data_IF_636642047739
#
_entry.id   IF_636642047739
#
_cell.length_a   1.000
_cell.length_b   1.000
_cell.length_c   1.000
_cell.angle_alpha   90.00
_cell.angle_beta   90.00
_cell.angle_gamma   90.00
#
_symmetry.space_group_name_H-M   'P 1'
#
loop_
_entity.id
_entity.type
_entity.pdbx_description
1 polymer ?
#
# COMPACT_ATOMS: atom_id res chain seq x y z
N UNK A 1 7.70 19.01 6.40
CA UNK A 1 7.06 18.31 4.72
C UNK A 1 8.58 17.09 5.62
N UNK A 2 8.04 15.77 6.15
CA UNK A 2 9.21 15.02 6.06
C UNK A 2 9.57 14.46 4.47
N UNK A 3 10.98 14.80 4.48
CA UNK A 3 11.32 14.33 2.55
C UNK A 3 11.19 12.75 2.78
N UNK A 4 10.25 12.43 2.05
CA UNK A 4 10.11 10.82 1.36
C UNK A 4 10.92 10.36 0.51
N UNK A 5 10.81 11.62 -0.41
CA UNK A 5 11.49 11.39 -2.01
C UNK A 5 12.83 11.90 -1.66
N UNK A 6 14.14 10.86 -1.37
CA UNK A 6 15.46 11.03 -1.97
C UNK A 6 15.82 9.88 -3.17
N UNK A 7 16.14 10.13 -4.61
CA UNK A 7 16.54 9.77 -5.75
C UNK A 7 17.83 8.15 -5.18
N UNK A 8 17.36 7.02 -5.30
CA UNK A 8 18.03 6.35 -5.30
C UNK A 8 17.96 5.40 -3.42
N UNK A 9 16.85 6.05 -2.53
CA UNK A 9 16.75 5.27 -1.53
C UNK A 9 14.76 5.18 -1.29
N UNK A 10 14.16 3.65 -1.24
CA UNK A 10 13.43 3.71 -1.54
C UNK A 10 12.50 3.31 0.19
N UNK A 11 11.61 4.00 0.17
CA UNK A 11 10.51 4.98 1.03
C UNK A 11 9.86 3.04 1.71
N UNK A 12 10.57 2.50 2.69
CA UNK A 12 9.62 1.27 2.89
C UNK A 12 8.85 1.38 4.26
N UNK A 13 8.07 2.09 5.18
CA UNK A 13 7.87 2.89 5.95
C UNK A 13 8.12 3.96 6.94
N UNK A 14 7.60 3.15 8.34
CA UNK A 14 8.36 3.72 9.38
C UNK A 14 9.27 2.81 10.61
N UNK A 15 10.12 3.08 11.23
CA UNK A 15 10.43 2.14 12.48
C UNK A 15 9.23 2.17 13.45
N UNK A 16 9.22 1.43 14.11
CA UNK A 16 8.48 0.71 14.86
C UNK A 16 9.07 -0.18 16.55
N UNK A 17 8.87 0.28 17.61
CA UNK A 17 9.51 -0.50 18.46
C UNK A 17 8.76 -1.62 19.03
N UNK A 18 9.35 -2.78 19.46
CA UNK A 18 9.18 -4.03 20.10
C UNK A 18 7.33 -4.01 20.94
N UNK A 19 6.59 -4.48 20.29
CA UNK A 19 5.34 -4.20 20.81
C UNK A 19 4.24 -2.79 21.20
N UNK A 20 5.12 -1.82 20.57
CA UNK A 20 4.28 -0.46 20.20
C UNK A 20 2.94 -0.90 19.55
N UNK A 21 2.20 -0.39 19.68
CA UNK A 21 0.42 -0.17 18.80
C UNK A 21 0.66 0.90 17.39
N UNK A 22 1.89 1.73 17.43
CA UNK A 22 1.87 2.50 16.83
C UNK A 22 3.20 2.50 16.36
N UNK A 23 4.01 2.92 14.74
CA UNK A 23 4.85 3.01 14.50
C UNK A 23 5.69 4.37 15.10
N UNK A 24 7.00 4.60 14.96
CA UNK A 24 7.89 5.66 15.25
C UNK A 24 7.67 6.93 14.24
N UNK A 25 8.14 8.28 14.11
CA UNK A 25 7.85 8.91 13.22
C UNK A 25 9.07 8.99 12.50
N UNK A 26 10.11 7.95 12.86
CA UNK A 26 11.30 7.48 11.97
C UNK A 26 11.07 6.63 10.73
N UNK A 27 11.47 7.44 9.30
CA UNK A 27 11.42 6.86 8.22
C UNK A 27 12.31 5.71 7.95
N UNK A 28 11.62 4.58 7.24
CA UNK A 28 12.80 3.63 6.55
C UNK A 28 12.73 3.87 5.30
N UNK A 29 14.41 4.76 5.12
CA UNK A 29 14.85 4.93 3.71
C UNK A 29 15.77 3.94 3.32
N UNK A 30 14.99 3.22 2.69
CA UNK A 30 16.36 2.06 2.51
C UNK A 30 17.47 2.47 0.86
N UNK A 31 18.26 1.51 1.07
CA UNK A 31 19.15 2.16 -0.30
C UNK A 31 19.00 1.37 -1.48
N UNK A 32 18.83 1.72 -2.64
CA UNK A 32 18.07 1.08 -3.59
C UNK A 32 19.67 0.26 -4.44
N UNK A 33 20.66 0.64 -3.95
CA UNK A 33 21.80 -0.14 -4.06
C UNK A 33 22.31 -1.37 -3.72
N UNK A 34 21.43 -1.87 -2.89
CA UNK A 34 21.79 -2.65 -2.26
C UNK A 34 20.73 -3.99 -2.99
N UNK A 35 19.69 -3.24 -3.25
CA UNK A 35 18.79 -4.28 -4.34
C UNK A 35 19.45 -4.60 -5.71
N UNK A 36 20.45 -4.53 -6.17
CA UNK A 36 21.39 -4.93 -7.31
C UNK A 36 21.75 -6.08 -7.37
N UNK A 37 21.93 -6.55 -5.94
CA UNK A 37 22.35 -8.14 -6.41
C UNK A 37 20.86 -9.17 -6.24
N UNK A 38 20.50 -9.56 -5.02
CA UNK A 38 19.33 -10.11 -5.21
C UNK A 38 18.43 -9.92 -3.77
N UNK A 39 17.63 -9.73 -3.71
CA UNK A 39 16.64 -9.88 -2.37
C UNK A 39 15.19 -10.98 -2.39
N UNK A 40 15.31 -11.31 -1.22
CA UNK A 40 14.44 -12.45 -0.60
C UNK A 40 13.33 -11.84 0.71
N UNK A 41 12.49 -11.79 0.05
CA UNK A 41 10.79 -11.83 0.92
C UNK A 41 10.49 -12.87 1.82
N UNK A 42 10.40 -12.86 3.04
CA UNK A 42 9.65 -14.40 3.72
C UNK A 42 9.35 -13.97 4.80
N UNK A 43 7.87 -14.60 4.87
CA UNK A 43 6.92 -14.74 6.15
C UNK A 43 6.10 -15.48 5.97
N UNK A 44 4.56 -15.79 6.91
CA UNK A 44 3.47 -16.59 6.40
C UNK A 44 2.57 -15.93 5.86
N UNK A 45 1.79 -16.14 5.10
CA UNK A 45 0.13 -15.34 4.76
C UNK A 45 -0.33 -14.33 5.65
N UNK A 46 -0.71 -13.49 5.12
CA UNK A 46 -1.18 -12.27 6.10
C UNK A 46 -0.05 -11.11 6.72
N UNK A 47 1.16 -11.94 6.62
CA UNK A 47 2.30 -10.83 6.83
C UNK A 47 2.71 -9.80 6.20
N UNK A 48 1.98 -9.44 5.18
CA UNK A 48 2.83 -8.08 4.55
C UNK A 48 3.43 -8.39 3.68
N UNK A 49 3.98 -9.97 3.22
CA UNK A 49 5.14 -9.78 1.86
C UNK A 49 3.98 -9.28 0.53
N UNK A 50 3.50 -9.42 -0.12
CA UNK A 50 2.80 -8.79 -1.22
C UNK A 50 2.98 -7.35 -1.15
N UNK A 51 2.05 -6.53 -0.18
CA UNK A 51 2.54 -5.38 0.03
C UNK A 51 4.17 -4.85 0.18
N UNK A 52 4.98 -5.15 1.07
CA UNK A 52 6.17 -4.69 0.95
C UNK A 52 6.58 -5.05 -0.62
N UNK A 53 6.70 -6.45 -1.71
CA UNK A 53 6.50 -5.91 -3.08
C UNK A 53 6.14 -5.53 -3.76
N UNK A 54 4.77 -4.59 -3.39
CA UNK A 54 4.47 -3.60 -4.43
C UNK A 54 5.03 -2.14 -3.65
N UNK A 55 5.17 -1.83 -2.62
CA UNK A 55 6.23 -0.96 -2.38
C UNK A 55 7.72 -0.84 -2.96
N UNK A 56 8.27 -1.86 -3.13
CA UNK A 56 9.50 -1.87 -3.52
C UNK A 56 9.19 -1.39 -5.28
N UNK A 57 8.18 -1.90 -5.68
CA UNK A 57 7.54 -2.13 -7.55
C UNK A 57 7.01 -0.05 -7.62
N UNK A 58 6.55 0.73 -6.76
CA UNK A 58 6.06 1.74 -6.84
C UNK A 58 7.88 2.82 -6.56
N UNK A 59 8.08 2.70 -5.73
CA UNK A 59 9.50 3.26 -5.13
C UNK A 59 10.24 3.03 -6.72
N UNK A 60 10.41 1.95 -6.68
CA UNK A 60 11.34 1.84 -8.57
C UNK A 60 10.85 2.68 -9.59
N UNK A 61 9.08 2.91 -9.36
CA UNK A 61 8.58 3.43 -10.73
C UNK A 61 8.27 4.76 -10.34
N UNK A 62 8.59 5.37 -9.21
CA UNK A 62 8.89 6.79 -8.65
C UNK A 62 9.89 7.27 -9.23
N UNK A 63 11.08 6.39 -9.06
CA UNK A 63 12.71 6.56 -9.19
C UNK A 63 12.94 6.40 -10.75
N UNK A 64 11.98 5.88 -11.84
CA UNK A 64 11.93 5.37 -13.04
C UNK A 64 12.58 4.41 -13.28
N UNK A 65 12.76 3.57 -12.61
CA UNK A 65 13.36 2.01 -12.65
C UNK A 65 12.56 1.60 -13.49
N UNK A 66 13.03 0.57 -14.42
CA UNK A 66 12.20 -0.48 -15.59
C UNK A 66 11.71 -1.49 -14.84
N UNK A 67 10.65 -1.85 -14.32
CA UNK A 67 10.63 -3.18 -14.16
C UNK A 67 9.63 -4.10 -14.93
N UNK A 68 10.36 -5.39 -14.79
CA UNK A 68 9.59 -6.48 -15.11
C UNK A 68 9.08 -7.56 -13.92
N UNK A 69 7.91 -7.57 -13.58
CA UNK A 69 7.05 -8.03 -12.70
C UNK A 69 6.54 -9.78 -13.14
N UNK A 70 6.64 -10.56 -12.33
CA UNK A 70 6.08 -11.96 -12.62
C UNK A 70 5.17 -12.04 -11.46
N UNK A 71 4.04 -12.38 -11.81
CA UNK A 71 3.23 -12.63 -11.13
C UNK A 71 2.07 -13.45 -11.05
N UNK A 72 2.01 -14.88 -10.37
CA UNK A 72 1.52 -16.17 -10.27
C UNK A 72 0.46 -16.07 -9.92
N UNK A 73 0.39 -14.90 -8.72
CA UNK A 73 -1.27 -14.56 -8.19
C UNK A 73 -1.74 -13.72 -9.02
N UNK A 74 -1.59 -12.80 -9.71
CA UNK A 74 -2.51 -11.97 -10.34
C UNK A 74 -2.62 -10.34 -9.37
N UNK A 75 -2.11 -11.26 -8.44
CA UNK A 75 -2.52 -9.85 -7.03
C UNK A 75 -1.89 -8.34 -7.80
N UNK A 76 -0.97 -7.85 -8.40
CA UNK A 76 -0.46 -6.56 -8.70
C UNK A 76 -1.68 -6.33 -9.75
N UNK A 77 -2.63 -6.77 -10.64
CA UNK A 77 -3.60 -5.79 -10.71
C UNK A 77 -4.36 -5.13 -10.34
N UNK A 78 -4.22 -5.41 -9.06
CA UNK A 78 -4.90 -4.45 -7.98
C UNK A 78 -4.41 -2.89 -8.43
N UNK A 79 -3.01 -2.65 -8.11
CA UNK A 79 -2.25 -1.11 -8.48
C UNK A 79 -3.49 -0.76 -9.06
N UNK A 80 -4.25 -1.16 -10.57
CA UNK A 80 -4.87 -0.09 -11.15
C UNK A 80 -5.87 0.32 -10.38
N UNK A 81 -6.30 0.15 -8.87
CA UNK A 81 -7.55 -0.19 -7.84
C UNK A 81 -6.79 1.50 -7.34
N UNK A 82 -6.07 2.13 -8.10
CA UNK A 82 -5.71 3.58 -7.12
C UNK A 82 -6.71 4.73 -7.59
N UNK A 83 -7.56 5.53 -6.71
CA UNK A 83 -8.92 6.31 -6.96
C UNK A 83 -8.29 7.26 -6.17
N UNK A 84 -7.56 8.23 -7.51
CA UNK A 84 -6.93 9.22 -6.56
C UNK A 84 -7.93 10.05 -5.83
N UNK A 85 -8.95 10.71 -6.22
CA UNK A 85 -10.10 11.49 -5.85
C UNK A 85 -10.81 10.58 -4.36
N UNK A 86 -10.37 9.40 -4.05
CA UNK A 86 -11.08 8.70 -3.11
C UNK A 86 -12.85 8.86 -2.54
N UNK A 87 -13.19 8.85 -3.96
CA UNK A 87 -14.68 9.28 -4.15
C UNK A 87 -15.42 7.92 -3.65
N UNK A 88 -16.59 7.91 -3.43
CA UNK A 88 -17.36 6.49 -2.64
C UNK A 88 -17.72 5.86 -4.30
N UNK A 89 -17.82 6.74 -5.42
CA UNK A 89 -18.43 6.15 -6.60
C UNK A 89 -17.44 5.06 -7.00
N UNK A 90 -15.49 5.75 -6.52
CA UNK A 90 -15.02 4.93 -7.53
C UNK A 90 -14.94 3.42 -6.93
N UNK A 91 -15.14 3.44 -5.36
CA UNK A 91 -14.78 2.32 -4.78
C UNK A 91 -16.07 1.16 -5.13
N UNK A 92 -17.98 1.93 -5.31
CA UNK A 92 -19.05 0.92 -5.40
C UNK A 92 -18.65 0.09 -6.42
N UNK A 93 -18.41 0.20 -7.63
CA UNK A 93 -18.29 -1.12 -8.48
C UNK A 93 -17.31 -2.48 -8.00
N UNK A 94 -16.81 -2.22 -6.70
CA UNK A 94 -15.71 -3.07 -6.72
C UNK A 94 -16.12 -3.59 -5.26
N UNK A 95 -17.41 -2.77 -4.81
CA UNK A 95 -17.56 -3.38 -3.65
C UNK A 95 -18.80 -4.96 -3.67
N UNK A 96 -18.37 -6.09 -2.75
CA UNK A 96 -19.19 -7.01 -2.51
C UNK A 96 -20.42 -6.81 -1.68
N UNK A 97 -21.87 -7.18 -2.38
CA UNK A 97 -22.89 -6.92 -2.10
C UNK A 97 -22.89 -7.93 -1.23
N UNK A 98 -22.70 -9.10 -0.88
CA UNK A 98 -22.95 -10.09 -0.13
C UNK A 98 -22.41 -9.50 1.27
N UNK A 99 -21.12 -9.38 1.27
CA UNK A 99 -19.84 -8.69 2.11
C UNK A 99 -20.89 -7.42 2.95
N UNK A 100 -21.48 -6.57 2.23
CA UNK A 100 -21.98 -5.50 2.39
C UNK A 100 -23.69 -5.53 3.36
N UNK A 101 -23.84 -6.55 2.85
CA UNK A 101 -25.17 -7.38 3.45
C UNK A 101 -24.73 -8.52 4.83
N UNK A 102 -23.75 -8.71 4.83
CA UNK A 102 -23.25 -9.26 6.28
C UNK A 102 -22.71 -8.14 7.48
N UNK A 103 -22.33 -7.44 6.53
CA UNK A 103 -22.45 -6.30 7.64
C UNK A 103 -23.21 -5.49 7.89
N UNK A 104 -24.39 -5.70 7.18
CA UNK A 104 -25.87 -4.67 7.70
C UNK A 104 -26.02 -3.40 6.49
N UNK A 105 -25.40 -3.67 5.65
CA UNK A 105 -24.94 -2.36 5.19
C UNK A 105 -24.92 -2.49 3.34
N UNK A 106 -25.85 -1.67 2.93
CA UNK A 106 -25.55 -1.48 1.43
C UNK A 106 -24.96 -1.01 0.58
N UNK A 107 -24.62 -1.48 -0.46
CA UNK A 107 -23.13 -1.49 -1.76
C UNK A 107 -22.66 0.13 -1.35
N UNK A 108 -23.88 1.08 -1.49
CA UNK A 108 -23.25 2.82 -1.57
C UNK A 108 -22.79 3.03 0.11
N UNK A 109 -23.25 2.96 0.92
CA UNK A 109 -23.03 2.58 2.30
C UNK A 109 -21.73 2.27 2.28
N UNK A 110 -21.24 0.78 2.35
CA UNK A 110 -20.23 0.08 2.66
C UNK A 110 -19.06 0.80 1.09
N UNK A 111 -19.19 1.25 0.45
CA UNK A 111 -18.27 2.14 -0.20
C UNK A 111 -17.99 3.19 -0.21
N UNK A 112 -19.29 4.16 0.92
CA UNK A 112 -18.53 5.52 1.78
C UNK A 112 -17.77 5.18 2.35
N UNK A 113 -17.98 4.19 3.56
CA UNK A 113 -17.16 3.60 4.41
C UNK A 113 -15.63 3.70 4.17
N UNK A 114 -15.56 2.48 3.27
CA UNK A 114 -14.20 1.82 2.96
C UNK A 114 -13.42 3.05 2.02
N UNK A 115 -13.96 4.05 1.73
CA UNK A 115 -13.42 5.18 0.72
C UNK A 115 -12.84 6.53 1.62
N UNK A 116 -13.93 6.86 3.01
CA UNK A 116 -13.15 7.29 4.10
C UNK A 116 -12.07 6.39 4.98
N UNK A 117 -12.18 5.09 4.99
CA UNK A 117 -10.73 4.35 5.77
C UNK A 117 -10.07 4.49 4.93
N UNK A 118 -9.71 4.09 3.78
CA UNK A 118 -8.65 4.53 2.90
C UNK A 118 -7.81 6.03 2.86
N UNK A 119 -8.96 6.72 2.94
CA UNK A 119 -8.33 8.82 2.92
C UNK A 119 -7.94 8.59 4.32
N UNK A 120 -8.51 8.42 5.57
CA UNK A 120 -7.96 8.21 6.95
C UNK A 120 -6.61 7.53 6.88
N UNK A 121 -6.81 6.62 6.69
CA UNK A 121 -5.29 5.47 6.36
C UNK A 121 -4.26 5.86 5.79
N UNK A 122 -4.54 6.85 4.46
CA UNK A 122 -3.37 7.60 3.26
C UNK A 122 -2.93 8.34 4.27
N UNK A 123 -3.83 9.61 5.21
CA UNK A 123 -3.54 10.59 6.22
C UNK A 123 -2.95 9.70 7.19
N UNK A 124 -2.83 9.40 7.77
CA UNK A 124 -1.59 8.24 8.83
C UNK A 124 -0.99 8.82 8.72
N UNK A 125 -0.20 8.38 7.42
CA UNK A 125 1.11 8.25 6.39
C UNK A 125 1.34 9.04 6.01
N UNK A 126 0.93 10.42 5.79
CA UNK A 126 0.62 11.96 5.21
C UNK A 126 0.97 11.39 3.83
N UNK A 127 0.49 10.90 3.17
CA UNK A 127 -0.23 10.62 2.12
C UNK A 127 -1.44 11.05 1.76
N UNK A 128 -1.23 11.65 0.43
CA UNK A 128 -1.99 12.64 -0.32
C UNK A 128 -3.14 11.34 -1.49
#
# INVERSE_FOLDING_TARGET
MKNYEKLGAFYLGRTMQPGAERPDDDLVLYDAKDLTTHAVIVGMTGSGKTGLGVSLLEEAAIDGIPVIAIDPKGDLGNLLLTFPNLEPGDFEPWVDEGEALRKGMTRSQFAEKTAKLWKSGLAEWDQD
#
